data_IF_676613025075
#
_entry.id   IF_676613025075
#
_cell.length_a   1.000
_cell.length_b   1.000
_cell.length_c   1.000
_cell.angle_alpha   90.00
_cell.angle_beta   90.00
_cell.angle_gamma   90.00
#
_symmetry.space_group_name_H-M   'P 1'
#
loop_
_entity.id
_entity.type
_entity.pdbx_description
1 polymer ?
#
# COMPACT_ATOMS: atom_id res chain seq x y z
N UNK A 1 -8.23 -39.32 -15.13
CA UNK A 1 -8.21 -40.69 -14.68
C UNK A 1 -6.36 -40.29 -14.09
N UNK A 2 -6.35 -41.20 -13.08
CA UNK A 2 -5.11 -41.19 -12.33
C UNK A 2 -3.88 -41.44 -13.01
N UNK A 3 -2.78 -41.03 -12.07
CA UNK A 3 -1.32 -41.47 -12.88
C UNK A 3 -0.53 -41.67 -11.50
N UNK A 4 -0.02 -42.61 -11.90
CA UNK A 4 0.24 -43.68 -10.85
C UNK A 4 1.80 -42.95 -10.32
N UNK A 5 2.19 -43.30 -8.94
CA UNK A 5 3.37 -42.92 -8.58
C UNK A 5 4.37 -44.49 -8.49
N UNK A 6 5.33 -44.49 -8.69
CA UNK A 6 6.33 -45.21 -9.06
C UNK A 6 7.33 -45.69 -7.79
N UNK A 7 7.78 -46.78 -7.36
CA UNK A 7 8.28 -46.43 -5.70
C UNK A 7 10.04 -46.54 -6.11
N UNK A 8 10.47 -46.26 -4.61
CA UNK A 8 11.94 -46.04 -4.49
C UNK A 8 12.82 -47.13 -4.12
N UNK A 9 14.01 -46.97 -4.98
CA UNK A 9 14.80 -48.21 -4.69
C UNK A 9 15.19 -47.71 -3.23
N UNK A 10 15.28 -49.19 -2.60
CA UNK A 10 16.16 -49.33 -1.15
C UNK A 10 17.60 -50.02 -1.37
N UNK A 11 19.03 -49.28 -0.87
CA UNK A 11 20.08 -49.87 -1.33
C UNK A 11 19.87 -49.41 0.48
N UNK A 12 20.10 -50.87 1.02
CA UNK A 12 20.88 -50.81 2.32
C UNK A 12 22.33 -50.99 1.46
N UNK A 13 23.50 -51.24 2.26
CA UNK A 13 24.00 -50.84 3.79
C UNK A 13 25.63 -51.37 3.60
N UNK A 14 26.17 -51.42 4.46
CA UNK A 14 27.99 -51.47 4.95
C UNK A 14 28.79 -50.33 5.09
N UNK A 15 28.73 -50.56 6.97
CA UNK A 15 29.52 -49.78 6.89
C UNK A 15 31.29 -50.90 7.20
N UNK A 16 32.11 -49.81 7.12
CA UNK A 16 33.88 -50.02 7.93
C UNK A 16 34.44 -48.48 8.22
N UNK A 17 35.54 -48.79 9.11
CA UNK A 17 36.02 -47.56 9.71
C UNK A 17 37.62 -47.67 9.05
N UNK A 18 38.03 -46.11 8.71
CA UNK A 18 39.10 -45.88 9.18
C UNK A 18 38.95 -44.09 8.91
N UNK A 19 40.22 -43.48 10.10
CA UNK A 19 40.32 -42.35 10.31
C UNK A 19 41.14 -41.35 9.33
N UNK A 20 41.12 -40.09 9.76
CA UNK A 20 40.93 -38.49 8.48
C UNK A 20 42.29 -38.26 7.89
N UNK A 21 42.78 -37.34 7.25
CA UNK A 21 44.12 -36.89 7.30
C UNK A 21 43.22 -34.87 7.93
N UNK A 22 43.66 -34.46 8.38
CA UNK A 22 43.37 -33.04 8.59
C UNK A 22 43.40 -31.69 7.67
N UNK A 23 42.93 -31.05 6.78
CA UNK A 23 42.70 -30.27 6.00
C UNK A 23 41.95 -29.30 5.82
N UNK A 24 41.59 -28.52 7.07
CA UNK A 24 41.32 -26.85 6.45
C UNK A 24 39.61 -27.00 5.62
N UNK A 25 39.10 -25.84 6.44
CA UNK A 25 37.67 -24.66 6.18
C UNK A 25 36.64 -25.09 5.36
N UNK A 26 35.89 -26.24 5.98
CA UNK A 26 34.30 -25.46 5.92
C UNK A 26 33.47 -24.45 5.40
N UNK A 27 33.21 -23.85 4.37
CA UNK A 27 32.56 -22.91 3.84
C UNK A 27 31.94 -23.82 2.79
N UNK A 28 30.83 -24.61 3.38
CA UNK A 28 30.05 -24.97 2.36
C UNK A 28 29.14 -24.23 2.06
N UNK A 29 29.56 -23.79 0.86
CA UNK A 29 28.85 -22.56 0.32
C UNK A 29 27.43 -22.95 -0.08
N UNK A 30 26.79 -22.16 0.12
CA UNK A 30 25.64 -22.02 -0.20
C UNK A 30 25.17 -22.52 -2.07
N UNK A 31 24.38 -23.10 -2.24
CA UNK A 31 24.07 -23.56 -3.68
C UNK A 31 22.95 -23.10 -3.79
N UNK A 32 23.10 -21.80 -4.34
CA UNK A 32 22.00 -20.74 -5.01
C UNK A 32 22.28 -21.24 -6.59
N UNK A 33 21.21 -21.86 -7.30
CA UNK A 33 20.35 -22.24 -8.60
C UNK A 33 21.02 -21.28 -9.36
N UNK A 34 22.26 -21.37 -10.07
CA UNK A 34 22.78 -20.86 -11.41
C UNK A 34 22.07 -20.08 -12.42
N UNK A 35 21.08 -19.62 -12.81
CA UNK A 35 20.85 -19.05 -13.71
C UNK A 35 21.41 -17.92 -14.14
N UNK A 36 22.58 -17.75 -15.02
CA UNK A 36 23.22 -16.80 -15.37
C UNK A 36 22.03 -15.63 -15.72
N UNK A 37 22.42 -14.33 -15.14
CA UNK A 37 22.00 -13.13 -15.92
C UNK A 37 22.46 -12.73 -16.94
N UNK A 38 21.44 -12.08 -17.84
CA UNK A 38 21.37 -11.57 -19.30
C UNK A 38 22.56 -11.56 -19.61
N UNK A 39 22.91 -10.12 -19.23
CA UNK A 39 24.51 -9.98 -18.70
C UNK A 39 25.80 -11.36 -19.44
N UNK A 40 25.40 -11.96 -18.47
CA UNK A 40 26.76 -13.35 -18.34
C UNK A 40 26.39 -13.90 -19.73
N UNK A 41 25.38 -13.48 -19.95
CA UNK A 41 24.78 -15.37 -20.94
C UNK A 41 24.96 -15.04 -22.08
N UNK A 42 24.76 -13.32 -22.16
CA UNK A 42 25.40 -12.72 -23.65
C UNK A 42 27.03 -12.99 -23.49
N UNK A 43 27.36 -12.66 -22.63
CA UNK A 43 29.21 -12.48 -22.93
C UNK A 43 29.80 -13.78 -22.36
N UNK A 44 29.03 -15.26 -22.64
CA UNK A 44 29.85 -16.38 -22.36
C UNK A 44 30.58 -16.25 -20.89
N UNK A 45 30.62 -15.94 -19.95
CA UNK A 45 31.18 -15.86 -18.83
C UNK A 45 30.34 -16.57 -17.77
N UNK A 46 31.19 -16.95 -16.46
CA UNK A 46 30.62 -17.39 -15.16
C UNK A 46 30.03 -16.66 -14.73
N UNK A 47 28.12 -16.38 -13.88
CA UNK A 47 28.09 -15.60 -13.35
C UNK A 47 28.53 -15.44 -11.92
N UNK A 48 29.23 -15.06 -11.49
CA UNK A 48 30.06 -15.10 -10.15
C UNK A 48 28.71 -14.45 -9.28
N UNK A 49 27.79 -14.70 -8.13
CA UNK A 49 27.02 -14.09 -7.32
C UNK A 49 27.58 -13.89 -6.07
N UNK A 50 28.03 -12.25 -6.24
CA UNK A 50 28.71 -12.07 -4.65
C UNK A 50 27.72 -10.69 -4.31
N UNK A 51 26.73 -11.07 -3.19
CA UNK A 51 26.03 -10.74 -2.84
C UNK A 51 26.38 -8.66 -2.06
N UNK A 52 27.58 -8.60 -2.22
CA UNK A 52 28.32 -7.71 -1.66
C UNK A 52 29.21 -7.00 -2.56
N UNK A 53 29.28 -7.29 -3.88
CA UNK A 53 30.12 -6.52 -4.96
C UNK A 53 29.35 -6.27 -6.41
N UNK A 54 27.96 -7.50 -5.95
CA UNK A 54 26.64 -6.82 -7.29
C UNK A 54 25.86 -5.52 -7.19
N UNK A 55 26.37 -4.55 -6.95
CA UNK A 55 26.15 -3.13 -7.15
C UNK A 55 25.28 -2.40 -8.16
N UNK A 56 25.00 -3.45 -9.00
CA UNK A 56 23.74 -3.38 -10.10
C UNK A 56 22.47 -3.20 -9.23
N UNK A 57 22.49 -4.57 -8.90
CA UNK A 57 21.20 -4.85 -8.31
C UNK A 57 21.13 -4.30 -6.58
N UNK A 58 22.08 -3.64 -6.23
CA UNK A 58 21.81 -2.67 -4.88
C UNK A 58 21.36 -1.47 -5.49
N UNK A 59 21.97 -0.64 -6.43
CA UNK A 59 21.14 0.31 -7.65
C UNK A 59 19.75 -0.10 -7.80
N UNK A 60 19.73 -0.87 -8.28
CA UNK A 60 17.93 -1.16 -8.48
C UNK A 60 17.02 -1.20 -7.46
N UNK A 61 17.69 -2.10 -6.25
CA UNK A 61 16.90 -2.30 -5.56
C UNK A 61 17.00 -0.72 -4.81
N UNK A 62 17.85 0.05 -4.52
CA UNK A 62 17.99 1.40 -3.75
C UNK A 62 16.86 2.59 -4.83
N UNK A 63 16.61 2.69 -6.09
CA UNK A 63 15.93 3.36 -6.88
C UNK A 63 14.95 2.54 -6.31
N UNK A 64 13.76 1.70 -6.74
CA UNK A 64 12.86 1.02 -6.21
C UNK A 64 12.10 1.44 -5.05
N UNK A 65 13.29 1.72 -3.43
CA UNK A 65 13.00 1.93 -2.48
C UNK A 65 12.44 3.55 -2.54
N UNK A 66 13.58 4.24 -3.37
CA UNK A 66 13.08 5.61 -3.28
C UNK A 66 11.91 5.74 -4.11
N UNK A 67 12.14 5.30 -4.83
CA UNK A 67 10.20 5.36 -5.66
C UNK A 67 9.33 5.28 -5.23
N UNK A 68 9.35 3.85 -4.69
CA UNK A 68 8.13 3.75 -3.49
C UNK A 68 7.86 4.84 -2.27
N UNK A 69 8.80 5.28 -1.63
CA UNK A 69 8.92 6.37 -0.86
C UNK A 69 8.39 7.51 -1.27
N UNK A 70 8.73 8.42 -2.62
CA UNK A 70 8.31 9.04 -3.50
C UNK A 70 6.72 8.85 -3.80
N UNK A 71 6.15 7.89 -4.21
CA UNK A 71 4.81 7.80 -4.53
C UNK A 71 4.10 7.26 -3.06
N UNK A 72 4.35 6.70 -1.70
CA UNK A 72 3.62 6.79 -0.61
C UNK A 72 3.35 8.20 0.06
N UNK A 73 4.29 8.73 -0.30
CA UNK A 73 4.52 10.66 0.08
C UNK A 73 3.07 11.22 -1.03
N UNK A 74 2.88 10.88 -1.97
CA UNK A 74 2.11 11.93 -3.22
C UNK A 74 0.96 11.01 -2.70
N UNK A 75 0.41 9.59 -2.03
CA UNK A 75 -0.60 9.39 -1.71
C UNK A 75 -1.15 9.89 -0.26
N UNK A 76 -0.23 10.24 0.40
CA UNK A 76 -0.11 10.70 1.79
C UNK A 76 -0.87 12.52 1.65
N UNK A 77 -0.11 13.05 0.53
CA UNK A 77 -0.54 14.36 -0.11
C UNK A 77 -2.23 14.26 -0.68
N UNK A 78 -2.20 13.25 -1.22
CA UNK A 78 -3.75 13.32 -2.00
C UNK A 78 -4.87 12.88 -1.23
N UNK A 79 -4.70 11.86 0.11
CA UNK A 79 -5.07 11.72 0.94
C UNK A 79 -5.66 13.21 1.99
N UNK A 80 -4.20 13.50 2.07
CA UNK A 80 -4.51 15.04 2.93
C UNK A 80 -5.69 15.60 2.23
N UNK A 81 -5.13 16.06 0.97
CA UNK A 81 -6.22 17.03 -0.04
C UNK A 81 -7.62 16.61 0.37
N UNK A 82 -7.82 15.18 -0.25
CA UNK A 82 -9.51 14.62 -0.42
C UNK A 82 -10.12 14.60 0.98
N UNK A 83 -9.59 13.90 1.80
CA UNK A 83 -9.94 14.25 2.98
C UNK A 83 -9.90 15.50 3.95
N UNK A 84 -9.36 16.13 3.70
CA UNK A 84 -9.89 17.35 4.19
C UNK A 84 -11.05 18.27 3.44
N UNK A 85 -11.04 18.07 2.25
CA UNK A 85 -12.35 18.25 1.49
C UNK A 85 -13.47 17.76 1.84
N UNK A 86 -13.59 16.92 2.42
CA UNK A 86 -14.41 15.88 2.38
C UNK A 86 -14.94 16.55 4.03
N UNK A 87 -13.94 16.49 4.77
CA UNK A 87 -13.58 17.26 6.50
C UNK A 87 -14.56 17.94 6.17
N UNK A 88 -14.16 19.52 6.25
CA UNK A 88 -14.85 20.16 5.35
C UNK A 88 -16.38 20.73 4.85
N UNK A 89 -16.92 19.86 3.98
CA UNK A 89 -17.73 19.74 3.31
C UNK A 89 -18.65 19.49 5.11
N UNK A 90 -18.39 18.13 5.78
CA UNK A 90 -19.00 17.15 6.50
C UNK A 90 -19.45 18.27 7.85
N UNK A 91 -18.21 18.78 8.21
CA UNK A 91 -18.31 19.65 9.80
C UNK A 91 -17.62 20.81 9.68
N UNK A 92 -17.11 21.60 8.22
CA UNK A 92 -17.58 23.07 8.61
C UNK A 92 -18.35 23.86 8.67
N UNK A 93 -18.52 24.84 8.96
CA UNK A 93 -19.41 26.16 8.83
C UNK A 93 -19.80 26.47 7.44
N UNK A 94 -21.22 26.62 7.43
CA UNK A 94 -21.68 27.13 5.91
C UNK A 94 -20.36 28.33 5.18
N UNK A 95 -19.84 29.00 5.80
CA UNK A 95 -18.62 30.34 5.39
C UNK A 95 -17.88 29.34 4.96
N UNK A 96 -16.85 28.27 5.46
CA UNK A 96 -16.16 27.48 5.45
C UNK A 96 -16.12 26.95 3.96
N UNK A 97 -17.43 26.13 4.42
CA UNK A 97 -17.63 25.34 2.67
C UNK A 97 -18.11 26.26 1.84
N UNK A 98 -18.79 27.33 1.66
CA UNK A 98 -19.01 28.48 0.97
C UNK A 98 -17.27 28.96 0.21
N UNK A 99 -16.20 29.42 1.32
CA UNK A 99 -15.29 30.07 0.84
C UNK A 99 -14.14 28.38 0.34
N UNK A 100 -14.60 27.43 0.22
CA UNK A 100 -13.68 26.18 -0.26
C UNK A 100 -14.19 26.61 -1.76
N UNK A 101 -15.68 26.17 -1.84
CA UNK A 101 -16.25 25.95 -3.09
C UNK A 101 -15.80 27.66 -3.71
N UNK A 102 -15.99 28.73 -3.65
CA UNK A 102 -15.48 29.96 -4.05
C UNK A 102 -14.20 29.34 -4.79
N UNK A 103 -13.36 28.58 -3.94
CA UNK A 103 -11.84 28.93 -4.16
C UNK A 103 -11.59 27.76 -5.28
N UNK A 104 -12.46 26.84 -5.49
CA UNK A 104 -12.62 25.43 -6.48
C UNK A 104 -12.92 26.37 -7.59
N UNK A 105 -14.05 27.37 -7.66
CA UNK A 105 -14.21 27.71 -8.42
C UNK A 105 -13.77 28.52 -9.39
N UNK A 106 -12.55 29.42 -8.61
CA UNK A 106 -11.86 30.52 -9.17
C UNK A 106 -10.83 29.74 -9.60
N UNK A 107 -10.41 28.79 -10.14
CA UNK A 107 -9.62 27.90 -10.54
C UNK A 107 -8.13 28.21 -10.42
N UNK A 108 -8.26 28.18 -8.86
CA UNK A 108 -6.35 28.11 -7.84
C UNK A 108 -5.80 27.07 -7.75
N UNK A 109 -4.49 27.10 -8.19
CA UNK A 109 -3.33 26.14 -8.21
C UNK A 109 -3.92 24.97 -7.18
N UNK A 110 -3.38 24.11 -7.46
CA UNK A 110 -3.77 22.93 -6.78
C UNK A 110 -3.07 22.68 -5.09
N UNK A 111 -1.57 23.39 -5.34
CA UNK A 111 -0.62 23.78 -4.16
C UNK A 111 -1.62 24.40 -3.71
N UNK A 112 -2.06 25.08 -3.73
CA UNK A 112 -2.62 26.37 -2.81
C UNK A 112 -3.79 26.33 -2.32
N UNK A 113 -5.06 25.60 -3.43
CA UNK A 113 -5.89 24.92 -2.53
C UNK A 113 -5.29 23.91 -1.27
N UNK A 114 -4.53 23.33 -1.48
CA UNK A 114 -4.04 21.76 -0.85
C UNK A 114 -3.62 22.49 1.03
N UNK A 115 -2.83 23.90 0.54
CA UNK A 115 -2.49 24.63 2.10
C UNK A 115 -3.89 25.48 2.31
N UNK A 116 -4.81 25.95 1.98
CA UNK A 116 -5.87 26.44 2.74
C UNK A 116 -6.72 25.15 3.05
N UNK A 117 -6.83 23.90 2.61
CA UNK A 117 -7.45 23.05 3.10
C UNK A 117 -7.00 22.17 4.44
N UNK A 118 -5.78 22.37 4.61
CA UNK A 118 -4.73 21.77 5.58
C UNK A 118 -4.65 22.98 6.32
N UNK A 119 -4.89 24.29 6.47
CA UNK A 119 -4.97 24.86 7.55
C UNK A 119 -6.33 24.96 7.93
N UNK A 120 -7.16 25.17 7.05
CA UNK A 120 -8.55 24.71 8.00
C UNK A 120 -9.30 23.57 8.98
N UNK A 121 -8.24 22.37 8.40
CA UNK A 121 -7.86 21.31 9.00
C UNK A 121 -7.42 21.38 10.73
N UNK A 122 -6.23 21.92 10.18
CA UNK A 122 -5.49 22.21 11.29
C UNK A 122 -6.00 23.14 12.54
N UNK A 123 -6.76 24.22 11.97
CA UNK A 123 -7.44 25.32 12.79
C UNK A 123 -8.63 25.11 13.55
N UNK A 124 -9.30 24.32 12.84
CA UNK A 124 -10.74 23.89 13.37
C UNK A 124 -11.01 22.57 13.85
N UNK A 125 -11.18 22.26 15.44
CA UNK A 125 -11.68 21.23 15.56
C UNK A 125 -12.50 20.28 15.21
N UNK A 126 -13.91 20.70 14.58
CA UNK A 126 -14.58 19.56 13.89
C UNK A 126 -14.50 19.30 12.76
N UNK A 127 -13.46 20.32 11.88
CA UNK A 127 -13.10 19.36 11.15
C UNK A 127 -12.04 18.43 11.11
N UNK A 128 -11.27 18.68 12.13
CA UNK A 128 -10.48 17.83 12.60
C UNK A 128 -10.81 16.45 12.90
N UNK A 129 -11.62 16.58 13.69
CA UNK A 129 -12.53 15.39 13.69
C UNK A 129 -12.84 14.91 12.80
N UNK A 130 -13.53 15.34 11.93
CA UNK A 130 -14.64 15.03 10.66
C UNK A 130 -13.22 14.29 9.80
N UNK A 131 -11.87 14.93 9.56
CA UNK A 131 -10.81 13.96 9.07
C UNK A 131 -10.62 12.98 9.46
N UNK A 132 -10.14 12.72 10.82
CA UNK A 132 -9.76 11.17 11.43
C UNK A 132 -10.93 10.42 11.54
N UNK A 133 -12.15 10.67 11.25
CA UNK A 133 -13.51 9.87 11.39
C UNK A 133 -13.52 9.35 9.85
N UNK A 134 -13.05 10.05 8.62
CA UNK A 134 -12.94 8.96 7.15
C UNK A 134 -12.44 8.09 6.85
N UNK A 135 -13.15 7.18 6.70
CA UNK A 135 -12.61 5.81 5.89
C UNK A 135 -12.09 6.14 4.45
N UNK A 136 -10.88 5.56 4.77
CA UNK A 136 -10.34 6.04 3.06
C UNK A 136 -10.79 4.80 1.72
N UNK A 137 -11.38 3.97 2.40
CA UNK A 137 -11.43 2.03 2.06
C UNK A 137 -12.70 2.80 0.73
N UNK A 138 -11.73 2.70 -0.22
CA UNK A 138 -12.61 3.06 -1.45
C UNK A 138 -13.23 1.74 -2.12
N UNK A 139 -12.92 0.36 -1.78
CA UNK A 139 -12.98 -0.78 -2.60
C UNK A 139 -14.38 -0.95 -1.93
N UNK A 140 -15.20 -0.46 -1.55
CA UNK A 140 -17.23 -0.66 -1.62
C UNK A 140 -17.93 -1.17 -2.50
N UNK A 141 -18.91 -1.56 -2.05
CA UNK A 141 -19.50 -2.07 -3.50
C UNK A 141 -19.89 -1.33 -4.35
N UNK A 142 -19.51 -1.34 -5.90
CA UNK A 142 -19.18 -0.49 -6.85
C UNK A 142 -21.04 0.12 -7.46
N UNK A 143 -22.09 -0.35 -6.82
CA UNK A 143 -23.43 -0.14 -7.54
C UNK A 143 -24.04 0.53 -6.31
N UNK A 144 -23.72 2.17 -6.13
CA UNK A 144 -24.91 2.74 -5.38
C UNK A 144 -26.10 2.46 -5.31
N UNK A 145 -27.27 2.45 -4.67
CA UNK A 145 -28.63 2.41 -4.69
C UNK A 145 -28.79 3.76 -6.02
N UNK A 146 -30.27 4.12 -6.22
CA UNK A 146 -30.12 5.46 -7.18
C UNK A 146 -29.92 6.40 -5.87
N UNK A 147 -29.78 7.92 -6.34
CA UNK A 147 -30.17 9.23 -5.30
C UNK A 147 -31.08 9.20 -4.32
N UNK A 148 -32.14 8.74 -5.40
CA UNK A 148 -33.51 9.18 -4.52
C UNK A 148 -33.91 7.77 -3.60
N UNK A 149 -33.33 6.58 -3.37
CA UNK A 149 -33.65 5.47 -2.54
C UNK A 149 -32.26 5.95 -1.27
N UNK A 150 -31.66 6.39 -1.38
CA UNK A 150 -30.63 6.53 -0.53
C UNK A 150 -30.96 8.32 0.07
N UNK A 151 -31.58 8.79 -0.51
CA UNK A 151 -32.27 10.14 0.47
C UNK A 151 -33.33 9.46 0.68
N UNK A 152 -33.93 8.80 -0.11
CA UNK A 152 -35.45 8.31 0.86
C UNK A 152 -35.02 7.71 1.92
N UNK A 153 -33.72 6.97 2.44
CA UNK A 153 -33.33 5.83 3.12
C UNK A 153 -33.07 7.04 4.66
N UNK A 154 -32.15 8.07 4.14
CA UNK A 154 -31.64 9.02 5.08
C UNK A 154 -32.95 9.85 5.78
N UNK A 155 -34.36 9.91 5.41
CA UNK A 155 -35.09 10.70 5.53
C UNK A 155 -36.25 9.37 7.18
N UNK A 156 -35.92 8.00 6.20
CA UNK A 156 -36.51 7.30 7.57
C UNK A 156 -35.80 7.19 8.46
N UNK A 157 -34.50 7.05 8.16
CA UNK A 157 -33.55 7.15 9.97
C UNK A 157 -33.63 8.66 10.61
N UNK A 158 -33.60 9.20 9.96
CA UNK A 158 -34.29 10.57 10.94
C UNK A 158 -35.45 10.77 11.55
N UNK A 159 -36.74 10.39 10.90
CA UNK A 159 -37.91 9.76 11.59
C UNK A 159 -37.72 8.62 12.86
N UNK A 160 -37.39 7.80 12.63
CA UNK A 160 -37.25 6.87 13.73
C UNK A 160 -36.38 7.47 15.19
N UNK A 161 -35.89 8.51 14.95
CA UNK A 161 -35.14 9.16 16.13
C UNK A 161 -35.76 10.02 16.84
N UNK A 162 -37.06 10.32 16.33
CA UNK A 162 -38.20 10.63 17.58
C UNK A 162 -38.66 9.94 18.30
N UNK A 163 -38.64 9.15 19.06
CA UNK A 163 -39.12 8.10 20.39
C UNK A 163 -40.22 9.25 20.68
N UNK A 164 -41.31 9.08 20.96
CA UNK A 164 -42.62 9.27 21.72
C UNK A 164 -42.16 10.43 23.22
N UNK A 165 -42.40 11.35 23.17
CA UNK A 165 -42.77 12.02 24.44
C UNK A 165 -43.76 11.44 24.73
N UNK A 166 -43.45 10.92 26.45
CA UNK A 166 -44.28 10.77 27.20
C UNK A 166 -44.74 11.66 27.89
N UNK A 167 -46.67 11.79 27.51
CA UNK A 167 -47.16 13.06 28.22
C UNK A 167 -47.76 12.61 29.71
#
# INVERSE_FOLDING_TARGET
MSQLIAPRPLDGGGSDDSNPPPNSGSLQKIRKISTACGACKQRKTRCIYDATSDQRRKIANQRNVQDLAEAQNDLERIRQLMGGIIAIIRAGHPTQTSDLVGLIHTGVDLPQLAAYVRNEVRTNRNIEAAFQNIDFNINGPSDLPSPHALLAGMESRRRDSCGPRNR
#
